data_IF_816925897219
#
_entry.id   IF_816925897219
#
_cell.length_a   1.000
_cell.length_b   1.000
_cell.length_c   1.000
_cell.angle_alpha   90.00
_cell.angle_beta   90.00
_cell.angle_gamma   90.00
#
_symmetry.space_group_name_H-M   'P 1'
#
loop_
_entity.id
_entity.type
_entity.pdbx_description
1 polymer ?
#
# COMPACT_ATOMS: atom_id res chain seq x y z
N UNK A 1 12.71 -29.48 -53.17
CA UNK A 1 11.62 -29.07 -52.19
C UNK A 1 12.08 -28.61 -50.40
N UNK A 2 12.53 -27.98 -49.84
CA UNK A 2 12.44 -27.67 -48.48
C UNK A 2 11.96 -26.71 -48.20
N UNK A 3 10.92 -26.96 -47.30
CA UNK A 3 9.69 -26.99 -46.04
C UNK A 3 10.29 -26.11 -45.48
N UNK A 4 10.95 -25.01 -45.51
CA UNK A 4 10.94 -24.13 -44.01
C UNK A 4 9.85 -23.67 -43.26
N UNK A 5 9.50 -24.68 -42.08
CA UNK A 5 8.57 -24.40 -41.42
C UNK A 5 8.87 -23.39 -40.41
N UNK A 6 8.33 -22.30 -40.77
CA UNK A 6 8.62 -20.90 -40.00
C UNK A 6 7.73 -21.05 -38.70
N UNK A 7 8.51 -21.50 -37.64
CA UNK A 7 7.67 -21.68 -36.09
C UNK A 7 7.71 -20.17 -35.45
N UNK A 8 6.99 -19.77 -35.77
CA UNK A 8 6.61 -18.18 -35.29
C UNK A 8 6.70 -18.34 -33.59
N UNK A 9 7.12 -18.16 -32.64
CA UNK A 9 7.58 -18.22 -31.05
C UNK A 9 6.70 -17.21 -31.20
N UNK A 10 5.50 -17.11 -31.13
CA UNK A 10 4.61 -16.07 -29.89
C UNK A 10 5.18 -15.89 -28.21
N UNK A 11 6.15 -15.51 -28.30
CA UNK A 11 6.24 -14.91 -26.99
C UNK A 11 5.00 -14.13 -26.39
N UNK A 12 3.85 -14.84 -25.81
CA UNK A 12 2.92 -14.15 -25.03
C UNK A 12 4.15 -13.52 -23.66
N UNK A 13 3.95 -12.43 -23.79
CA UNK A 13 4.72 -11.39 -22.75
C UNK A 13 3.60 -11.09 -22.13
N UNK A 14 3.59 -12.46 -20.97
CA UNK A 14 2.35 -12.13 -19.63
C UNK A 14 3.12 -10.86 -18.86
N UNK A 15 2.40 -9.68 -19.12
CA UNK A 15 2.22 -8.70 -17.90
C UNK A 15 1.87 -8.96 -17.06
N UNK A 16 2.99 -8.93 -16.13
CA UNK A 16 3.05 -9.38 -14.82
C UNK A 16 2.25 -7.97 -14.18
N UNK A 17 0.94 -7.67 -13.92
CA UNK A 17 -0.22 -6.85 -13.55
C UNK A 17 0.00 -6.58 -12.35
N UNK A 18 0.92 -6.34 -11.22
CA UNK A 18 0.34 -5.52 -9.93
C UNK A 18 -1.05 -5.68 -9.65
N UNK A 19 -1.79 -6.22 -8.59
CA UNK A 19 -3.37 -5.84 -8.40
C UNK A 19 -2.90 -4.95 -7.07
N UNK A 20 -4.07 -4.01 -7.51
CA UNK A 20 -4.77 -3.39 -5.59
C UNK A 20 -5.67 -4.40 -5.22
N UNK A 21 -6.07 -4.74 -4.11
CA UNK A 21 -6.82 -5.51 -3.14
C UNK A 21 -7.63 -4.50 -2.33
N UNK A 22 -8.67 -4.13 -2.63
CA UNK A 22 -9.42 -3.55 -1.67
C UNK A 22 -10.32 -4.37 -0.21
N UNK A 23 -9.34 -4.03 0.60
CA UNK A 23 -10.28 -4.46 1.88
C UNK A 23 -10.31 -3.41 2.78
N UNK A 24 -11.29 -4.17 3.98
CA UNK A 24 -11.51 -3.15 5.54
C UNK A 24 -10.25 -3.69 6.34
N UNK A 25 -9.87 -2.78 7.14
CA UNK A 25 -9.08 -2.68 8.25
C UNK A 25 -9.54 -3.85 9.23
N UNK A 26 -9.26 -5.17 9.18
CA UNK A 26 -9.37 -6.33 10.40
C UNK A 26 -8.21 -7.02 11.13
N UNK A 27 -8.86 -7.40 12.36
CA UNK A 27 -7.73 -8.21 13.23
C UNK A 27 -7.22 -9.26 12.19
N UNK A 28 -8.22 -9.69 11.61
CA UNK A 28 -7.40 -10.95 10.22
C UNK A 28 -5.88 -10.29 9.36
N UNK A 29 -6.21 -8.68 9.02
CA UNK A 29 -4.53 -8.58 9.02
C UNK A 29 -3.63 -8.21 9.46
N UNK A 30 -4.10 -7.69 11.24
CA UNK A 30 -2.67 -8.36 12.16
C UNK A 30 -2.11 -9.30 12.21
N UNK A 31 -3.21 -10.57 12.08
CA UNK A 31 -2.91 -11.80 12.56
C UNK A 31 -1.83 -12.08 11.38
N UNK A 32 -2.20 -11.62 10.24
CA UNK A 32 -1.53 -12.64 9.26
C UNK A 32 0.35 -11.81 9.10
N UNK A 33 -0.01 -10.66 9.56
CA UNK A 33 1.29 -10.14 9.84
C UNK A 33 2.02 -9.18 8.66
N UNK A 34 0.50 -9.34 8.15
CA UNK A 34 0.91 -7.97 6.91
C UNK A 34 1.33 -6.62 7.32
N UNK A 35 2.55 -5.96 6.54
CA UNK A 35 2.88 -4.91 7.15
C UNK A 35 1.89 -3.60 6.44
N UNK A 36 1.78 -2.86 7.35
CA UNK A 36 0.68 -1.83 7.04
C UNK A 36 1.35 -0.52 7.30
N UNK A 37 1.47 0.55 6.03
CA UNK A 37 2.07 1.41 5.98
C UNK A 37 0.90 2.62 6.31
N UNK A 38 0.97 3.49 7.16
CA UNK A 38 -0.02 4.90 7.52
C UNK A 38 0.75 5.85 6.33
N UNK A 39 0.39 6.40 5.31
CA UNK A 39 0.55 7.50 5.35
C UNK A 39 0.24 8.44 5.64
N UNK A 40 -0.11 9.17 6.67
CA UNK A 40 -0.48 10.36 6.77
C UNK A 40 0.15 11.46 7.60
N UNK A 41 0.16 12.69 8.27
CA UNK A 41 1.04 13.09 8.67
C UNK A 41 1.03 13.17 10.25
N UNK A 42 2.66 13.34 10.50
CA UNK A 42 2.73 13.15 12.21
C UNK A 42 1.38 13.74 12.83
N UNK A 43 1.04 14.87 12.48
CA UNK A 43 -0.12 15.62 12.81
C UNK A 43 -1.00 14.51 13.87
N UNK A 44 -1.85 13.74 12.28
CA UNK A 44 -2.92 13.08 12.47
C UNK A 44 -2.36 11.82 13.10
N UNK A 45 -1.20 11.25 12.84
CA UNK A 45 -0.78 9.95 14.06
C UNK A 45 -0.46 10.15 15.07
N UNK A 46 -0.14 11.91 15.84
CA UNK A 46 -0.23 12.35 16.99
C UNK A 46 -1.71 12.11 17.53
N UNK A 47 -2.80 12.96 16.34
CA UNK A 47 -4.31 12.65 17.33
C UNK A 47 -4.88 11.53 17.16
N UNK A 48 -4.82 10.87 16.53
CA UNK A 48 -5.71 10.01 16.46
C UNK A 48 -4.89 8.27 16.43
N UNK A 49 -3.60 8.03 16.76
CA UNK A 49 -2.55 6.94 16.88
C UNK A 49 -3.02 6.24 15.50
N UNK A 50 -1.95 5.00 15.94
CA UNK A 50 -1.65 4.38 14.59
C UNK A 50 -2.84 3.12 14.54
N UNK A 51 -3.31 2.41 13.85
CA UNK A 51 -3.78 0.79 13.36
C UNK A 51 -2.38 0.37 14.06
N UNK A 52 -2.93 -0.79 15.26
CA UNK A 52 -1.62 -1.66 15.78
C UNK A 52 -0.46 -2.17 14.97
N UNK A 53 0.83 -1.69 14.89
CA UNK A 53 1.44 -2.25 14.37
C UNK A 53 1.82 -1.48 12.79
N UNK A 54 1.45 -0.63 12.60
CA UNK A 54 1.51 0.35 11.32
C UNK A 54 2.69 1.01 11.64
N UNK A 55 3.40 1.03 10.13
CA UNK A 55 4.51 1.69 10.07
C UNK A 55 4.36 3.01 9.44
N UNK A 56 4.91 4.46 10.67
CA UNK A 56 4.77 5.56 9.60
C UNK A 56 4.99 5.98 9.02
N UNK A 57 4.95 6.05 7.53
CA UNK A 57 5.50 7.16 6.58
C UNK A 57 4.70 7.76 5.77
N UNK A 58 5.00 9.07 6.35
CA UNK A 58 4.21 9.98 4.91
C UNK A 58 4.05 10.52 3.60
N UNK A 59 3.33 10.46 2.93
CA UNK A 59 3.34 10.45 1.66
C UNK A 59 2.88 12.02 0.86
N UNK A 60 1.76 12.18 1.35
CA UNK A 60 1.34 14.03 0.93
C UNK A 60 1.77 14.72 2.67
N UNK A 61 2.22 15.44 2.36
CA UNK A 61 2.72 16.71 3.65
C UNK A 61 1.63 17.60 4.17
N UNK A 62 1.81 18.29 4.74
CA UNK A 62 0.79 19.24 5.72
C UNK A 62 0.12 19.72 4.76
N UNK A 63 0.75 20.58 3.69
CA UNK A 63 0.90 21.60 2.50
C UNK A 63 0.08 20.69 1.27
N UNK A 64 -0.02 19.35 1.24
CA UNK A 64 -0.59 18.14 0.06
C UNK A 64 0.68 18.08 -0.83
N UNK A 65 2.30 18.20 -0.78
CA UNK A 65 3.47 18.43 -1.49
C UNK A 65 3.50 16.97 -0.96
N UNK A 66 4.23 16.88 -2.02
CA UNK A 66 4.80 15.09 -1.97
C UNK A 66 6.17 15.05 -2.56
N UNK A 67 7.22 14.24 -2.53
CA UNK A 67 8.27 13.71 -2.66
C UNK A 67 8.25 11.55 -3.34
N UNK A 68 7.75 11.41 -4.13
CA UNK A 68 7.83 10.07 -4.92
C UNK A 68 9.22 9.45 -4.39
N UNK A 69 10.21 9.75 -4.72
CA UNK A 69 11.46 8.89 -4.43
C UNK A 69 11.84 9.40 -3.16
N UNK A 70 11.05 10.11 -2.20
CA UNK A 70 12.22 9.92 -0.87
C UNK A 70 10.98 9.07 0.06
N UNK A 71 9.65 8.99 -0.57
CA UNK A 71 8.72 8.30 0.01
C UNK A 71 9.27 6.98 -0.65
N UNK A 72 9.51 5.86 -1.92
CA UNK A 72 9.71 4.75 -1.77
C UNK A 72 11.10 4.43 -1.03
N UNK A 73 12.37 5.19 -1.32
CA UNK A 73 13.36 4.93 -0.26
C UNK A 73 13.18 4.49 1.01
N UNK A 74 12.36 5.44 1.87
CA UNK A 74 11.91 5.53 3.08
C UNK A 74 10.92 3.89 3.05
N UNK A 75 10.12 3.53 2.32
CA UNK A 75 8.86 2.27 2.10
C UNK A 75 9.91 1.06 2.05
N UNK A 76 10.71 1.43 1.05
CA UNK A 76 12.29 0.12 0.95
C UNK A 76 13.22 -0.23 2.59
N UNK A 77 13.55 0.67 2.70
CA UNK A 77 13.84 0.67 4.24
C UNK A 77 13.37 -0.02 5.17
N UNK A 78 11.67 -0.56 5.31
CA UNK A 78 11.39 -0.47 6.21
C UNK A 78 10.26 -2.01 6.23
N UNK A 79 9.91 -2.12 4.56
CA UNK A 79 8.71 -2.59 4.05
C UNK A 79 9.35 -3.39 2.85
N UNK A 80 9.78 -4.92 3.20
CA UNK A 80 9.79 -5.77 2.08
C UNK A 80 8.58 -5.68 0.59
N UNK A 81 9.10 -4.65 -0.22
CA UNK A 81 7.81 -4.38 -1.58
C UNK A 81 7.64 -5.63 -2.31
N UNK A 82 8.45 -7.00 -2.20
CA UNK A 82 8.68 -7.64 -3.46
C UNK A 82 7.41 -8.67 -2.53
N UNK A 83 6.85 -8.49 -1.66
CA UNK A 83 5.36 -9.34 -0.95
C UNK A 83 4.44 -7.95 -0.77
N UNK A 84 3.34 -8.66 -0.78
CA UNK A 84 2.06 -7.67 -0.49
C UNK A 84 2.23 -6.96 0.99
N UNK A 85 1.67 -5.60 0.92
CA UNK A 85 1.43 -5.39 2.01
C UNK A 85 0.56 -4.15 2.10
N UNK A 86 0.04 -3.52 3.12
CA UNK A 86 -1.39 -2.69 3.19
C UNK A 86 -0.73 -0.76 3.41
N UNK A 87 -1.98 -0.46 2.65
CA UNK A 87 -2.05 1.20 2.78
C UNK A 87 -2.55 1.87 3.47
N UNK A 88 -2.70 2.62 4.86
CA UNK A 88 -3.66 3.16 5.30
C UNK A 88 -3.54 4.67 5.47
N UNK A 89 -4.78 5.76 5.60
CA UNK A 89 -5.08 6.97 5.47
C UNK A 89 -6.38 7.42 6.65
N UNK A 90 -6.61 8.50 6.35
CA UNK A 90 -7.68 8.24 7.75
C UNK A 90 -9.28 8.16 6.41
N UNK A 91 -9.56 8.16 5.78
CA UNK A 91 -10.63 8.01 5.06
C UNK A 91 -10.76 6.58 4.02
N UNK A 92 -9.78 6.62 3.05
CA UNK A 92 -9.04 5.70 2.55
C UNK A 92 -8.76 5.86 1.10
N UNK A 93 -9.25 7.15 0.98
CA UNK A 93 -9.15 8.15 -0.56
C UNK A 93 -7.90 8.48 -1.19
N UNK A 94 -7.03 8.63 -0.11
CA UNK A 94 -5.55 9.14 -0.35
C UNK A 94 -4.95 7.63 -0.58
N UNK A 95 -5.34 7.03 0.40
CA UNK A 95 -4.24 5.11 -0.34
C UNK A 95 -5.09 4.70 -1.52
N UNK A 96 -6.49 5.19 -1.83
CA UNK A 96 -6.86 4.44 -2.85
C UNK A 96 -5.88 4.89 -4.12
N UNK A 97 -6.13 6.16 -4.41
CA UNK A 97 -4.79 6.89 -5.25
C UNK A 97 -3.73 6.56 -5.08
N UNK A 98 -2.58 6.69 -4.28
CA UNK A 98 -1.72 5.82 -3.70
C UNK A 98 -1.17 4.53 -4.24
N UNK A 99 -2.23 4.10 -3.98
CA UNK A 99 -2.26 2.20 -4.39
C UNK A 99 -2.15 2.08 -5.87
N UNK A 100 -3.13 2.61 -6.54
CA UNK A 100 -2.58 2.66 -7.91
C UNK A 100 -1.92 2.63 -8.77
N UNK A 101 -1.24 3.77 -7.95
CA UNK A 101 0.19 4.41 -8.55
C UNK A 101 1.11 3.48 -8.85
N UNK A 102 1.74 3.04 -7.73
CA UNK A 102 2.47 2.61 -6.92
C UNK A 102 2.89 1.03 -7.51
N UNK A 103 1.68 0.58 -7.69
CA UNK A 103 1.31 -0.85 -8.25
C UNK A 103 1.41 -0.55 -9.58
N UNK A 104 0.90 0.50 -10.49
CA UNK A 104 0.83 0.85 -11.77
C UNK A 104 2.80 1.14 -12.30
N UNK A 105 3.40 2.24 -11.36
CA UNK A 105 4.63 2.35 -11.39
C UNK A 105 5.81 1.46 -10.85
N UNK A 106 5.30 1.22 -10.47
CA UNK A 106 6.33 0.02 -9.23
C UNK A 106 6.38 -1.65 -9.33
N UNK A 107 4.99 -1.65 -9.82
CA UNK A 107 4.65 -3.60 -9.80
C UNK A 107 4.32 -3.59 -8.40
N UNK A 108 4.19 -3.03 -7.36
CA UNK A 108 3.78 -3.28 -5.62
C UNK A 108 2.39 -4.48 -5.93
N UNK A 109 2.35 -5.07 -4.80
CA UNK A 109 0.83 -5.89 -4.78
C UNK A 109 0.35 -5.05 -3.29
N UNK A 110 -0.41 -4.24 -3.66
CA UNK A 110 -0.90 -3.39 -2.40
C UNK A 110 -2.51 -4.11 -2.04
N UNK A 111 -2.82 -4.09 -0.65
CA UNK A 111 -3.78 -4.18 -0.09
C UNK A 111 -4.23 -2.30 0.07
N UNK A 112 -5.08 -1.91 -0.25
CA UNK A 112 -5.55 -0.59 -0.12
C UNK A 112 -6.77 -1.03 1.32
N UNK A 113 -6.82 -0.32 2.11
CA UNK A 113 -7.63 -0.56 3.38
C UNK A 113 -8.51 0.56 3.49
N UNK A 114 -10.01 0.20 2.84
CA UNK A 114 -10.85 0.92 2.86
C UNK A 114 -11.47 1.74 4.05
N UNK A 115 -11.77 3.01 4.28
CA UNK A 115 -12.39 3.29 5.33
C UNK A 115 -11.72 4.42 6.18
N UNK A 116 -10.42 3.56 6.03
CA UNK A 116 -8.85 3.87 6.84
C UNK A 116 -8.81 3.89 8.52
N UNK A 117 -8.49 4.81 8.69
CA UNK A 117 -8.33 4.93 10.46
C UNK A 117 -9.89 5.56 10.97
N UNK A 118 -10.63 5.94 10.30
CA UNK A 118 -12.59 5.96 10.43
C UNK A 118 -12.84 4.81 10.82
N UNK A 119 -12.96 3.90 10.09
CA UNK A 119 -13.24 2.80 10.10
C UNK A 119 -12.83 1.75 11.27
N UNK A 120 -11.76 1.65 11.37
CA UNK A 120 -10.90 1.23 12.30
C UNK A 120 -10.87 1.97 13.90
N UNK A 121 -11.29 3.32 14.41
CA UNK A 121 -11.84 3.75 15.48
C UNK A 121 -13.33 3.13 15.34
N UNK A 122 -14.29 3.21 14.48
CA UNK A 122 -15.46 2.95 14.42
C UNK A 122 -15.82 1.73 14.68
N UNK A 123 -14.95 0.13 14.42
CA UNK A 123 -15.05 -0.96 15.02
C UNK A 123 -14.32 -1.51 15.83
N UNK A 124 -13.62 0.10 16.42
CA UNK A 124 -12.79 -0.52 17.93
C UNK A 124 -11.72 -1.75 17.95
N UNK A 125 -11.06 -1.59 16.11
CA UNK A 125 -10.07 -2.16 16.22
C UNK A 125 -8.69 -1.89 16.92
N UNK A 126 -7.98 -2.34 17.19
CA UNK A 126 -6.60 -1.88 17.94
C UNK A 126 -5.72 -0.87 17.26
N UNK A 127 -5.99 0.19 18.37
CA UNK A 127 -4.83 1.41 17.76
C UNK A 127 -4.36 1.78 19.17
N UNK A 128 -2.70 1.70 18.66
CA UNK A 128 -1.66 2.70 19.63
C UNK A 128 -1.22 3.90 19.27
N UNK A 129 -1.10 4.43 20.61
CA UNK A 129 -0.94 5.61 20.79
C UNK A 129 0.71 6.10 19.59
N UNK A 130 0.64 7.27 19.24
CA UNK A 130 2.11 7.68 18.65
C UNK A 130 2.38 9.07 19.14
N UNK A 131 3.76 8.80 19.65
CA UNK A 131 4.40 9.64 20.50
C UNK A 131 5.79 10.03 19.62
#
# INVERSE_FOLDING_TARGET
>A
MKNTLLTLLLLLATSLTADVINEYPSQKILDKKIPVVDIRTASEWRESGLFKGAIPITFFNEQGGYDVNAFITELNKKVDTKKPFALICRTGSRTKMLSGFLSKEFGYEIINLDGGMMYVQGKKLPIVPYK
#
